data_IF_094584434553
#
_entry.id   IF_094584434553
#
_cell.length_a   1.000
_cell.length_b   1.000
_cell.length_c   1.000
_cell.angle_alpha   90.00
_cell.angle_beta   90.00
_cell.angle_gamma   90.00
#
_symmetry.space_group_name_H-M   'P 1'
#
loop_
_entity.id
_entity.type
_entity.pdbx_description
1 polymer ?
#
# COMPACT_ATOMS: atom_id res chain seq x y z
N UNK A 1 8.11 22.26 11.37
CA UNK A 1 9.71 21.50 10.90
C UNK A 1 9.38 20.51 12.26
N UNK A 2 8.99 19.00 11.28
CA UNK A 2 8.63 17.98 12.01
C UNK A 2 9.48 17.25 11.25
N UNK A 3 9.49 16.14 11.55
CA UNK A 3 10.81 15.18 11.05
C UNK A 3 10.72 13.38 11.07
N UNK A 4 10.84 12.67 10.71
CA UNK A 4 10.59 11.14 10.21
C UNK A 4 8.81 10.94 10.67
N UNK A 5 8.36 10.19 9.44
CA UNK A 5 7.24 9.24 9.36
C UNK A 5 8.28 8.07 8.81
N UNK A 6 8.50 7.13 9.63
CA UNK A 6 9.10 5.96 9.68
C UNK A 6 8.11 4.73 9.05
N UNK A 7 7.68 4.30 7.67
CA UNK A 7 6.73 3.01 7.52
C UNK A 7 7.80 1.91 7.75
N UNK A 8 7.29 0.93 9.33
CA UNK A 8 7.59 0.62 9.20
C UNK A 8 7.16 -0.88 8.77
N UNK A 9 7.40 -1.76 7.44
CA UNK A 9 7.11 -2.68 6.70
C UNK A 9 7.87 -4.15 7.13
N UNK A 10 7.04 -4.97 7.78
CA UNK A 10 7.72 -6.15 8.82
C UNK A 10 7.20 -7.57 7.62
N UNK A 11 8.72 -7.71 7.15
CA UNK A 11 9.28 -8.70 6.24
C UNK A 11 10.08 -10.34 6.35
N UNK A 12 8.50 -10.86 7.24
CA UNK A 12 9.09 -12.18 7.78
C UNK A 12 9.99 -13.45 6.59
N UNK A 13 10.98 -12.90 6.60
CA UNK A 13 11.77 -14.01 5.45
C UNK A 13 12.51 -15.38 5.74
N UNK A 14 11.72 -16.17 5.20
CA UNK A 14 12.63 -17.31 6.30
C UNK A 14 13.90 -17.68 4.67
N UNK A 15 14.66 -17.79 4.95
CA UNK A 15 16.26 -17.88 4.36
C UNK A 15 16.37 -19.45 4.22
N UNK A 16 16.42 -20.51 2.92
CA UNK A 16 16.34 -21.27 2.74
C UNK A 16 17.67 -21.34 1.90
N UNK A 17 18.87 -21.80 2.43
CA UNK A 17 19.75 -22.16 1.88
C UNK A 17 20.04 -22.94 0.46
N UNK A 18 19.27 -22.78 -0.52
CA UNK A 18 19.37 -23.37 -1.87
C UNK A 18 19.46 -23.04 -3.01
N UNK A 19 20.86 -22.61 -3.85
CA UNK A 19 21.47 -23.02 -4.87
C UNK A 19 21.03 -22.43 -6.23
N UNK A 20 20.43 -21.25 -6.64
CA UNK A 20 20.96 -20.86 -7.52
C UNK A 20 20.73 -19.23 -7.46
N UNK A 21 21.85 -18.82 -8.35
CA UNK A 21 21.85 -17.61 -8.62
C UNK A 21 20.65 -16.75 -8.98
N UNK A 22 19.70 -16.62 -8.20
CA UNK A 22 17.95 -15.96 -9.09
C UNK A 22 18.38 -14.30 -9.24
N UNK A 23 19.14 -14.25 -10.73
CA UNK A 23 19.13 -12.68 -10.94
C UNK A 23 17.61 -12.11 -10.70
N UNK A 24 17.15 -12.21 -10.30
CA UNK A 24 15.72 -11.77 -10.66
C UNK A 24 14.89 -12.41 -9.35
N UNK A 25 14.29 -11.48 -8.85
CA UNK A 25 13.34 -11.89 -7.72
C UNK A 25 11.94 -11.17 -7.82
N UNK A 26 10.98 -11.67 -7.45
CA UNK A 26 9.59 -11.58 -8.07
C UNK A 26 9.38 -11.84 -6.05
N UNK A 27 8.15 -10.86 -5.88
CA UNK A 27 7.59 -10.52 -4.88
C UNK A 27 6.03 -10.37 -4.87
N UNK A 28 5.02 -10.85 -4.13
CA UNK A 28 3.85 -10.50 -3.84
C UNK A 28 3.76 -9.98 -2.73
N UNK A 29 2.66 -9.01 -2.19
CA UNK A 29 3.15 -8.18 -1.00
C UNK A 29 1.58 -7.76 -0.43
N UNK A 30 1.02 -7.64 0.76
CA UNK A 30 -0.08 -6.95 0.84
C UNK A 30 0.05 -5.89 1.88
N UNK A 31 -0.49 -5.10 1.51
CA UNK A 31 -0.26 -3.75 2.21
C UNK A 31 -1.37 -3.20 3.11
N UNK A 32 -1.04 -2.34 4.12
CA UNK A 32 -2.25 -1.85 4.93
C UNK A 32 -2.15 -0.67 5.21
N UNK A 33 -2.90 0.40 4.77
CA UNK A 33 -2.94 1.45 5.06
C UNK A 33 -3.38 2.23 6.05
N UNK A 34 -2.81 3.27 6.65
CA UNK A 34 -4.01 4.24 8.25
C UNK A 34 -4.19 5.15 7.24
N UNK A 35 -4.88 5.58 6.73
CA UNK A 35 -5.43 6.96 6.38
C UNK A 35 -4.72 7.72 7.47
N UNK A 36 -4.01 9.27 6.96
CA UNK A 36 -3.88 10.61 8.47
C UNK A 36 -4.23 11.90 7.74
N UNK A 37 -4.38 12.74 8.80
CA UNK A 37 -4.83 14.04 8.62
C UNK A 37 -5.88 14.12 7.59
N UNK A 38 -5.83 15.42 7.04
CA UNK A 38 -7.04 15.99 6.12
C UNK A 38 -7.76 14.67 5.31
N UNK A 39 -6.36 13.69 5.00
CA UNK A 39 -7.20 12.09 4.03
C UNK A 39 -8.21 11.28 4.76
N UNK A 40 -7.74 11.31 6.19
CA UNK A 40 -8.47 10.53 7.41
C UNK A 40 -9.88 11.20 7.01
N UNK A 41 -10.02 12.53 6.88
CA UNK A 41 -11.55 12.82 7.12
C UNK A 41 -12.36 12.38 5.56
N UNK A 42 -11.51 12.31 4.64
CA UNK A 42 -12.52 11.65 3.56
C UNK A 42 -12.88 10.42 3.48
N UNK A 43 -11.95 9.30 4.65
CA UNK A 43 -12.28 8.40 4.08
C UNK A 43 -12.23 7.49 5.77
N UNK A 44 -13.56 6.52 5.69
CA UNK A 44 -13.30 6.63 7.21
C UNK A 44 -12.64 5.03 7.45
N UNK A 45 -12.24 4.17 6.29
CA UNK A 45 -11.74 3.10 6.68
C UNK A 45 -10.13 2.71 6.70
N UNK A 46 -9.72 1.66 7.22
CA UNK A 46 -8.38 1.62 6.65
C UNK A 46 -8.22 0.75 5.67
N UNK A 47 -7.16 1.26 4.41
CA UNK A 47 -7.34 0.79 3.17
C UNK A 47 -6.65 -0.62 3.19
N UNK A 48 -6.32 -1.50 2.57
CA UNK A 48 -6.25 -3.08 1.77
C UNK A 48 -5.27 -2.73 0.70
N UNK A 49 -4.43 -3.06 0.27
CA UNK A 49 -3.89 -2.89 -0.81
C UNK A 49 -3.23 -4.48 -1.47
N UNK A 50 -2.55 -4.44 -2.76
CA UNK A 50 -2.03 -5.89 -2.72
C UNK A 50 -1.00 -5.40 -3.92
N UNK A 51 0.61 -5.87 -3.84
CA UNK A 51 1.32 -5.38 -4.60
C UNK A 51 2.26 -6.34 -5.05
N UNK A 52 3.12 -5.84 -6.46
CA UNK A 52 4.08 -7.29 -6.88
C UNK A 52 5.29 -6.30 -7.07
N UNK A 53 6.45 -7.03 -6.93
CA UNK A 53 7.72 -6.66 -7.14
C UNK A 53 8.59 -7.50 -7.97
N UNK A 54 8.91 -7.32 -8.85
CA UNK A 54 10.02 -7.57 -10.20
C UNK A 54 11.32 -6.53 -9.87
N UNK A 55 12.30 -7.47 -9.20
CA UNK A 55 13.58 -7.17 -9.43
C UNK A 55 14.83 -7.98 -10.29
N UNK A 56 15.83 -7.47 -10.72
CA UNK A 56 16.98 -8.10 -11.07
C UNK A 56 17.92 -7.49 -11.00
N UNK A 57 19.42 -8.58 -10.65
CA UNK A 57 20.93 -7.89 -10.29
C UNK A 57 21.72 -8.34 -11.32
N UNK A 58 21.77 -6.89 -11.86
CA UNK A 58 23.40 -6.75 -12.79
C UNK A 58 24.52 -7.56 -12.38
N UNK A 59 24.61 -8.13 -13.34
CA UNK A 59 26.08 -8.90 -12.83
C UNK A 59 26.36 -9.19 -11.56
N UNK A 60 26.98 -9.82 -10.89
CA UNK A 60 28.06 -9.82 -9.71
C UNK A 60 27.43 -8.51 -8.57
N UNK A 61 26.64 -7.47 -8.82
CA UNK A 61 26.45 -6.53 -8.21
C UNK A 61 25.59 -6.63 -6.92
N UNK A 62 26.18 -6.48 -5.55
CA UNK A 62 25.22 -6.45 -4.38
C UNK A 62 23.41 -6.40 -4.41
N UNK A 63 23.52 -4.84 -5.56
CA UNK A 63 22.08 -4.19 -5.71
C UNK A 63 21.22 -5.12 -6.53
N UNK A 64 20.18 -4.77 -6.15
CA UNK A 64 18.54 -5.69 -7.23
C UNK A 64 18.13 -3.94 -7.84
N UNK A 65 17.78 -3.97 -9.16
CA UNK A 65 17.11 -2.89 -9.34
C UNK A 65 16.02 -3.45 -10.06
N UNK A 66 14.68 -3.04 -9.59
CA UNK A 66 13.86 -3.46 -9.94
C UNK A 66 12.12 -2.34 -10.04
N UNK A 67 11.19 -3.14 -10.85
CA UNK A 67 9.54 -2.25 -10.73
C UNK A 67 8.86 -3.11 -9.52
N UNK A 68 8.28 -2.45 -9.23
CA UNK A 68 7.49 -1.78 -7.54
C UNK A 68 5.97 -1.34 -7.95
N UNK A 69 5.17 -2.20 -8.50
CA UNK A 69 3.30 -1.54 -8.84
C UNK A 69 2.58 -2.22 -7.40
N UNK A 70 1.95 -0.73 -6.87
CA UNK A 70 1.21 -1.62 -5.85
C UNK A 70 -0.15 -1.06 -5.98
N UNK A 71 -0.81 -1.42 -5.72
CA UNK A 71 -2.66 -1.15 -5.75
C UNK A 71 -3.31 -0.70 -4.26
N UNK A 72 -3.78 0.30 -4.05
CA UNK A 72 -4.32 0.43 -2.47
C UNK A 72 -6.18 0.83 -2.48
N UNK A 73 -6.95 0.26 -1.99
CA UNK A 73 -8.17 0.64 -2.03
C UNK A 73 -8.77 1.16 -0.55
N UNK A 74 -9.05 1.92 -0.24
CA UNK A 74 -9.33 2.85 1.08
C UNK A 74 -11.75 2.74 0.93
N UNK A 75 -12.04 2.00 2.07
CA UNK A 75 -13.16 2.32 2.05
C UNK A 75 -14.02 2.74 1.20
N UNK A 76 -15.13 2.93 1.70
CA UNK A 76 -16.25 3.54 1.57
C UNK A 76 -16.28 5.03 2.07
N UNK A 77 -16.36 6.08 1.91
CA UNK A 77 -16.51 7.28 1.46
C UNK A 77 -18.07 7.24 2.51
N UNK A 78 -18.42 7.80 3.46
CA UNK A 78 -19.70 8.19 4.23
C UNK A 78 -19.05 9.87 4.96
N UNK A 79 -19.94 10.54 3.97
CA UNK A 79 -20.62 11.89 4.15
C UNK A 79 -21.25 12.20 5.00
N UNK A 80 -21.40 12.37 6.25
CA UNK A 80 -22.56 12.60 7.03
C UNK A 80 -23.22 13.73 6.67
N UNK A 81 -24.01 14.16 6.27
CA UNK A 81 -24.35 15.83 5.95
C UNK A 81 -25.66 15.81 6.81
N UNK A 82 -26.15 16.93 7.22
CA UNK A 82 -27.48 17.04 8.24
C UNK A 82 -28.61 17.20 6.76
N UNK A 83 -29.46 16.26 7.76
CA UNK A 83 -30.91 16.27 6.58
C UNK A 83 -31.53 17.72 5.77
N UNK A 84 -31.17 18.17 4.82
CA UNK A 84 -31.83 19.37 4.19
C UNK A 84 -32.27 18.99 2.93
N UNK A 85 -33.60 19.62 2.90
CA UNK A 85 -34.47 19.43 1.49
C UNK A 85 -34.20 19.98 0.24
N UNK A 86 -32.69 20.41 0.24
CA UNK A 86 -31.82 21.18 -1.44
C UNK A 86 -31.52 19.96 -1.42
N UNK A 87 -30.63 18.85 -0.76
CA UNK A 87 -30.19 17.99 -1.24
C UNK A 87 -30.90 16.95 -2.11
N UNK A 88 -31.15 16.66 -3.49
CA UNK A 88 -31.91 15.69 -4.03
C UNK A 88 -31.69 14.01 -4.19
N UNK A 89 -30.95 13.75 -3.15
CA UNK A 89 -30.88 12.28 -2.79
C UNK A 89 -31.64 12.19 -1.99
N UNK A 90 -32.71 12.29 -1.39
CA UNK A 90 -33.57 11.91 -0.19
C UNK A 90 -34.94 11.43 -0.41
N UNK A 91 -35.54 11.55 -1.73
CA UNK A 91 -36.60 11.21 -2.46
C UNK A 91 -36.58 10.21 -2.95
N UNK A 92 -36.45 8.78 -2.59
CA UNK A 92 -37.18 7.51 -3.15
C UNK A 92 -38.24 7.06 -2.28
#
# INVERSE_FOLDING_TARGET
MVWKLIAISLTLRCFIPGLYAQDFQVAVNFLLGQPKDEFKENVEDFGFGIGGMFAFRPGNSPLLIGVDVEYMIYGSETRKVPFSLTIPDVNG
#
